data_IF_385144768829
#
_entry.id   IF_385144768829
#
_cell.length_a   1.000
_cell.length_b   1.000
_cell.length_c   1.000
_cell.angle_alpha   90.00
_cell.angle_beta   90.00
_cell.angle_gamma   90.00
#
_symmetry.space_group_name_H-M   'P 1'
#
loop_
_entity.id
_entity.type
_entity.pdbx_description
1 polymer ?
#
# COMPACT_ATOMS: atom_id res chain seq x y z
N UNK A 1 16.59 36.40 75.06
CA UNK A 1 14.98 37.18 75.14
C UNK A 1 14.55 37.57 73.88
N UNK A 2 13.93 36.61 73.13
CA UNK A 2 12.03 36.90 72.27
C UNK A 2 12.36 37.43 71.77
N UNK A 3 12.67 37.50 70.18
CA UNK A 3 11.39 37.28 69.36
C UNK A 3 10.99 38.59 68.23
N UNK A 4 10.52 38.55 67.19
CA UNK A 4 9.55 37.38 66.62
C UNK A 4 9.23 37.49 65.37
N UNK A 5 8.75 37.26 64.27
CA UNK A 5 8.05 37.28 63.29
C UNK A 5 8.62 38.03 61.72
N UNK A 6 9.20 36.86 61.13
CA UNK A 6 7.57 36.21 59.95
C UNK A 6 7.39 37.71 58.72
N UNK A 7 7.63 37.38 57.82
CA UNK A 7 6.57 38.54 56.65
C UNK A 7 7.76 37.47 55.13
N UNK A 8 7.58 36.41 54.91
CA UNK A 8 7.95 35.61 53.84
C UNK A 8 6.19 35.48 53.07
N UNK A 9 5.79 36.96 52.17
CA UNK A 9 4.94 36.76 51.32
C UNK A 9 5.39 36.19 49.98
N UNK A 10 5.14 35.02 50.16
CA UNK A 10 5.33 34.44 48.83
C UNK A 10 4.14 34.21 48.64
N UNK A 11 3.19 34.92 47.81
CA UNK A 11 2.28 35.00 47.24
C UNK A 11 2.35 33.74 45.98
N UNK A 12 2.61 32.44 46.93
CA UNK A 12 2.07 31.67 45.63
C UNK A 12 0.14 31.69 45.03
N UNK A 13 0.41 32.06 44.07
CA UNK A 13 -0.80 32.07 43.40
C UNK A 13 -0.81 30.87 43.22
N UNK A 14 -1.93 30.15 44.40
CA UNK A 14 -2.38 29.18 43.80
C UNK A 14 -3.38 28.87 42.83
N UNK A 15 -2.33 28.67 41.64
CA UNK A 15 -3.46 28.15 40.50
C UNK A 15 -3.93 27.09 41.29
N UNK A 16 -5.16 27.45 40.95
CA UNK A 16 -6.63 26.84 40.79
C UNK A 16 -6.51 25.91 39.33
N UNK A 17 -5.75 24.91 39.61
CA UNK A 17 -5.89 23.60 38.23
C UNK A 17 -7.70 23.44 38.90
N UNK A 18 -9.08 24.02 37.55
CA UNK A 18 -10.35 23.82 37.80
C UNK A 18 -10.23 22.26 37.95
N UNK A 19 -11.10 21.55 39.36
CA UNK A 19 -11.13 20.28 39.44
C UNK A 19 -12.47 19.80 38.17
N UNK A 20 -11.55 19.59 37.20
CA UNK A 20 -12.85 19.10 36.00
C UNK A 20 -13.13 17.81 36.56
N UNK A 21 -14.53 18.54 36.54
CA UNK A 21 -15.63 17.46 36.96
C UNK A 21 -14.94 16.39 36.09
N UNK A 22 -14.77 14.86 36.61
CA UNK A 22 -14.09 14.29 35.49
C UNK A 22 -15.07 14.16 34.69
N UNK A 23 -15.70 14.45 32.93
CA UNK A 23 -16.39 14.03 32.49
C UNK A 23 -16.62 12.32 31.81
N UNK A 24 -17.54 11.31 32.38
CA UNK A 24 -18.00 10.05 32.13
C UNK A 24 -18.78 10.22 30.64
N UNK A 25 -18.08 9.05 29.54
CA UNK A 25 -18.75 9.31 28.37
C UNK A 25 -19.45 7.46 28.50
N UNK A 26 -20.43 6.97 27.71
CA UNK A 26 -20.80 5.91 27.84
C UNK A 26 -19.92 5.34 26.83
N UNK A 27 -19.84 3.60 26.50
CA UNK A 27 -18.89 3.08 25.74
C UNK A 27 -19.80 3.45 24.11
N UNK A 28 -21.01 3.08 24.06
CA UNK A 28 -21.94 3.65 22.88
C UNK A 28 -21.23 4.97 21.99
N UNK A 29 -21.51 6.07 23.08
CA UNK A 29 -21.03 6.67 22.80
C UNK A 29 -19.48 7.07 21.85
N UNK A 30 -18.39 6.24 23.30
CA UNK A 30 -17.46 6.67 22.33
C UNK A 30 -17.23 5.52 21.03
N UNK A 31 -18.05 4.52 21.16
CA UNK A 31 -18.15 3.24 19.83
C UNK A 31 -18.09 4.47 18.76
N UNK A 32 -19.34 5.18 18.76
CA UNK A 32 -19.78 5.89 17.64
C UNK A 32 -18.67 6.95 16.98
N UNK A 33 -18.21 7.50 17.79
CA UNK A 33 -17.09 8.76 17.96
C UNK A 33 -15.95 8.00 17.16
N UNK A 34 -15.86 6.29 17.36
CA UNK A 34 -14.48 5.92 17.09
C UNK A 34 -14.47 5.04 15.45
N UNK A 35 -16.02 5.28 15.29
CA UNK A 35 -16.39 4.20 14.31
C UNK A 35 -15.63 2.46 14.53
N UNK A 36 -15.50 2.07 15.88
CA UNK A 36 -15.26 1.11 16.68
C UNK A 36 -16.20 0.15 16.99
N UNK A 37 -16.05 -1.43 17.49
CA UNK A 37 -16.91 -1.69 17.80
C UNK A 37 -16.73 -1.68 19.21
N UNK A 38 -17.27 -1.67 20.57
CA UNK A 38 -17.67 -1.49 21.74
C UNK A 38 -16.74 -2.16 22.53
N UNK A 39 -16.24 -4.18 21.99
CA UNK A 39 -15.24 -4.80 22.03
C UNK A 39 -13.83 -4.79 21.68
N UNK A 40 -13.78 -3.89 20.75
CA UNK A 40 -12.31 -3.77 20.60
C UNK A 40 -12.11 -2.48 21.54
N UNK A 41 -12.58 -0.70 21.85
CA UNK A 41 -13.08 -0.49 22.75
C UNK A 41 -12.19 -0.82 24.09
N UNK A 42 -13.08 -1.56 24.23
CA UNK A 42 -13.04 -2.92 25.71
C UNK A 42 -11.58 -3.03 25.67
N UNK A 43 -11.41 -3.67 24.55
CA UNK A 43 -9.60 -4.30 24.54
C UNK A 43 -8.41 -3.50 24.48
N UNK A 44 -8.52 -2.31 23.86
CA UNK A 44 -7.84 -1.26 23.78
C UNK A 44 -7.78 -0.28 25.34
N UNK A 45 -8.50 -0.20 25.84
CA UNK A 45 -8.85 0.37 27.53
C UNK A 45 -8.19 -0.69 28.62
N UNK A 46 -7.62 -1.99 28.25
CA UNK A 46 -6.96 -2.67 29.51
C UNK A 46 -7.84 -2.54 30.54
N UNK A 47 -8.99 -2.45 31.13
CA UNK A 47 -9.54 -2.19 32.24
C UNK A 47 -10.10 -0.61 32.62
N UNK A 48 -9.75 0.10 31.99
CA UNK A 48 -10.14 1.08 32.18
C UNK A 48 -11.73 1.24 32.66
N UNK A 49 -12.37 0.46 31.97
CA UNK A 49 -14.00 0.86 31.63
C UNK A 49 -14.89 0.67 33.32
N UNK A 50 -15.29 1.69 33.40
CA UNK A 50 -15.95 1.61 34.91
C UNK A 50 -17.76 1.67 34.75
N UNK A 51 -18.15 1.44 35.79
CA UNK A 51 -19.86 1.72 36.01
C UNK A 51 -20.00 2.35 36.64
N UNK A 52 -21.03 3.39 36.41
CA UNK A 52 -21.72 4.18 36.69
C UNK A 52 -22.73 3.90 37.97
N UNK A 53 -23.46 4.67 38.47
CA UNK A 53 -24.39 4.25 39.31
C UNK A 53 -25.58 3.94 39.21
N UNK A 54 -25.79 3.75 37.33
CA UNK A 54 -26.87 3.60 36.77
C UNK A 54 -26.57 1.93 36.39
N UNK A 55 -25.19 1.44 36.39
CA UNK A 55 -24.81 0.15 36.02
C UNK A 55 -24.13 0.20 34.88
N UNK A 56 -23.80 1.42 33.82
CA UNK A 56 -24.13 1.57 32.71
C UNK A 56 -21.77 1.54 32.64
N UNK A 57 -21.46 0.70 31.24
CA UNK A 57 -20.20 1.08 31.30
C UNK A 57 -20.13 2.25 30.55
N UNK A 58 -18.85 2.96 31.48
CA UNK A 58 -18.33 4.43 31.27
C UNK A 58 -16.85 4.24 31.19
N UNK A 59 -16.31 5.33 30.75
CA UNK A 59 -15.00 5.63 30.05
C UNK A 59 -14.56 7.45 30.54
N UNK A 60 -14.17 6.99 31.61
CA UNK A 60 -13.13 8.65 31.60
C UNK A 60 -12.58 9.34 30.71
N UNK A 61 -13.28 10.63 30.83
CA UNK A 61 -12.89 11.67 29.59
C UNK A 61 -11.49 11.45 29.03
N UNK A 62 -10.49 11.42 29.97
CA UNK A 62 -8.71 11.06 29.79
C UNK A 62 -8.83 10.24 28.83
N UNK A 63 -9.21 8.96 29.26
CA UNK A 63 -8.76 7.90 28.49
C UNK A 63 -9.65 8.15 27.26
N UNK A 64 -11.00 9.06 26.79
CA UNK A 64 -11.81 9.01 25.56
C UNK A 64 -10.41 9.89 25.13
N UNK A 65 -10.17 10.64 25.29
CA UNK A 65 -9.06 12.08 24.54
C UNK A 65 -7.75 11.33 23.82
N UNK A 66 -7.38 10.44 24.70
CA UNK A 66 -6.06 9.12 24.62
C UNK A 66 -6.32 8.41 22.91
N UNK A 67 -7.76 7.92 23.13
CA UNK A 67 -8.06 7.39 21.90
C UNK A 67 -8.60 7.68 21.11
N UNK A 68 -8.85 8.93 20.97
CA UNK A 68 -8.92 10.07 20.00
C UNK A 68 -7.56 10.42 19.62
N UNK A 69 -6.94 10.99 20.14
CA UNK A 69 -5.63 10.92 19.74
C UNK A 69 -5.04 10.45 19.29
N UNK A 70 -4.68 8.41 19.33
CA UNK A 70 -4.19 7.65 18.51
C UNK A 70 -5.01 7.47 17.72
N UNK A 71 -6.38 7.34 17.28
CA UNK A 71 -6.79 7.54 15.77
C UNK A 71 -6.53 8.34 14.61
N UNK A 72 -6.25 9.97 15.39
CA UNK A 72 -5.56 10.84 14.61
C UNK A 72 -4.23 10.50 14.12
N UNK A 73 -3.20 10.39 15.25
CA UNK A 73 -2.25 10.13 14.63
C UNK A 73 -2.12 8.65 14.21
N UNK A 74 -2.80 7.71 13.90
CA UNK A 74 -2.86 6.36 13.54
C UNK A 74 -3.13 6.67 11.80
N UNK A 75 -4.17 7.74 11.30
CA UNK A 75 -4.81 8.79 10.37
C UNK A 75 -3.80 9.14 9.98
N UNK A 76 -2.66 10.29 10.43
CA UNK A 76 -1.55 10.72 9.88
C UNK A 76 -0.85 10.56 9.69
N UNK A 77 -0.43 8.99 10.39
CA UNK A 77 1.34 8.42 9.92
C UNK A 77 0.39 7.52 8.43
N UNK A 78 -0.81 7.01 8.05
CA UNK A 78 -1.22 6.24 7.19
C UNK A 78 -1.38 7.59 5.70
N UNK A 79 -2.14 8.69 6.14
CA UNK A 79 -1.34 9.87 4.89
C UNK A 79 -0.27 10.08 4.45
N UNK A 80 0.83 10.09 5.57
CA UNK A 80 2.24 10.19 5.34
C UNK A 80 2.63 8.96 4.38
N UNK A 81 2.36 7.79 5.15
CA UNK A 81 2.60 6.54 4.24
C UNK A 81 2.03 6.45 2.82
N UNK A 82 1.07 7.12 2.59
CA UNK A 82 0.27 7.02 1.30
C UNK A 82 1.16 8.18 0.63
N UNK A 83 1.31 8.91 0.87
CA UNK A 83 2.48 10.08 0.46
C UNK A 83 3.43 9.71 -0.27
N UNK A 84 4.40 8.61 0.86
CA UNK A 84 5.70 7.98 0.29
C UNK A 84 5.31 7.25 -0.60
N UNK A 85 4.58 6.62 -0.65
CA UNK A 85 4.57 5.65 -1.80
C UNK A 85 4.05 6.03 -3.15
N UNK A 86 3.37 7.09 -3.21
CA UNK A 86 3.08 7.58 -4.66
C UNK A 86 4.54 8.85 -4.88
N UNK A 87 4.93 9.30 -3.82
CA UNK A 87 6.47 10.22 -3.84
C UNK A 87 7.55 8.95 -4.79
N UNK A 88 7.57 7.74 -4.08
CA UNK A 88 8.48 6.30 -4.27
C UNK A 88 7.95 5.53 -4.70
N UNK A 89 7.29 5.21 -5.87
CA UNK A 89 6.95 3.71 -6.13
C UNK A 89 7.95 2.80 -6.22
N UNK A 90 7.77 1.74 -5.96
CA UNK A 90 9.03 1.18 -6.06
C UNK A 90 9.20 0.66 -6.86
N UNK A 91 10.99 0.30 -7.68
CA UNK A 91 11.07 -0.15 -8.56
C UNK A 91 10.22 -0.96 -9.38
N UNK A 92 9.58 -1.25 -10.36
CA UNK A 92 8.71 -2.10 -10.49
C UNK A 92 9.55 -3.17 -11.98
N UNK A 93 10.31 -4.16 -11.73
CA UNK A 93 11.28 -4.87 -12.55
C UNK A 93 11.10 -4.79 -13.77
N UNK A 94 9.52 -4.86 -14.53
CA UNK A 94 8.92 -5.19 -15.22
C UNK A 94 8.75 -3.47 -16.40
N UNK A 95 8.82 -2.79 -15.75
CA UNK A 95 8.90 -0.93 -15.96
C UNK A 95 10.31 -0.56 -16.18
N UNK A 96 11.29 -0.87 -15.37
CA UNK A 96 12.24 -0.98 -15.54
C UNK A 96 13.10 -1.29 -16.88
N UNK A 97 12.39 -2.55 -17.32
CA UNK A 97 12.98 -3.52 -18.27
C UNK A 97 12.64 -2.67 -19.67
N UNK A 98 11.21 -2.17 -19.64
CA UNK A 98 10.33 -1.49 -20.46
C UNK A 98 11.50 -0.13 -20.96
N UNK A 99 11.79 0.31 -19.75
CA UNK A 99 12.23 2.03 -19.84
C UNK A 99 13.92 1.75 -20.64
N UNK A 100 14.50 0.67 -20.14
CA UNK A 100 15.98 0.21 -20.85
C UNK A 100 15.45 0.01 -22.28
N UNK A 101 14.71 -1.14 -22.66
CA UNK A 101 14.45 -1.12 -23.58
C UNK A 101 13.94 -0.19 -25.04
N UNK A 102 13.37 1.16 -24.46
CA UNK A 102 13.07 2.09 -24.82
C UNK A 102 13.85 3.05 -25.35
N UNK A 103 14.68 2.92 -24.47
CA UNK A 103 16.21 3.81 -24.14
C UNK A 103 17.11 3.39 -25.31
N UNK A 104 17.39 1.98 -25.48
CA UNK A 104 18.22 1.59 -26.51
C UNK A 104 17.44 1.41 -28.02
N UNK A 105 16.06 1.49 -27.98
CA UNK A 105 15.24 2.04 -29.28
C UNK A 105 15.48 3.07 -29.99
N UNK A 106 15.78 3.98 -29.02
CA UNK A 106 15.81 5.53 -29.48
C UNK A 106 17.46 5.83 -30.50
N UNK A 107 18.37 5.08 -29.97
CA UNK A 107 19.88 5.05 -30.68
C UNK A 107 20.07 4.25 -31.94
N UNK A 108 19.02 3.88 -32.71
CA UNK A 108 18.53 3.29 -34.09
C UNK A 108 17.90 4.07 -35.11
N UNK A 109 18.49 4.88 -35.91
CA UNK A 109 17.86 5.94 -36.85
C UNK A 109 16.83 4.70 -37.26
N UNK A 110 15.40 5.68 -37.16
CA UNK A 110 14.30 5.20 -37.44
C UNK A 110 14.79 5.38 -39.37
N UNK A 111 14.93 4.27 -39.72
CA UNK A 111 15.03 3.98 -41.22
C UNK A 111 13.40 4.43 -41.92
N UNK A 112 13.60 5.64 -42.50
CA UNK A 112 12.46 6.31 -42.84
C UNK A 112 11.97 5.37 -44.35
N UNK A 113 11.14 4.41 -44.01
CA UNK A 113 10.81 3.44 -45.47
C UNK A 113 9.44 2.95 -44.74
N UNK A 114 8.25 1.85 -45.62
CA UNK A 114 7.30 1.64 -45.22
C UNK A 114 7.43 0.50 -44.58
N UNK A 115 6.40 -0.06 -43.83
CA UNK A 115 6.59 -1.44 -42.73
C UNK A 115 7.04 -2.71 -43.65
N UNK A 116 6.31 -2.53 -44.89
CA UNK A 116 7.03 -3.44 -45.86
C UNK A 116 8.73 -3.69 -46.49
N UNK A 117 9.29 -2.38 -46.39
CA UNK A 117 10.50 -2.60 -46.84
C UNK A 117 11.24 -2.58 -45.63
N UNK A 118 11.21 -2.59 -44.10
CA UNK A 118 11.34 -2.54 -43.13
C UNK A 118 11.67 -4.37 -42.83
N UNK A 119 10.58 -5.18 -43.09
CA UNK A 119 10.32 -6.42 -43.19
C UNK A 119 11.37 -7.03 -44.00
N UNK A 120 11.64 -6.65 -45.47
CA UNK A 120 12.51 -6.88 -45.97
C UNK A 120 14.07 -7.30 -45.89
N UNK A 121 14.47 -5.94 -45.64
CA UNK A 121 15.79 -5.44 -44.84
C UNK A 121 15.74 -6.48 -43.84
N UNK A 122 15.30 -6.76 -42.84
CA UNK A 122 15.71 -7.40 -41.80
C UNK A 122 15.61 -9.01 -42.26
N UNK A 123 15.03 -9.58 -42.92
CA UNK A 123 15.24 -10.74 -43.45
C UNK A 123 16.27 -10.94 -44.51
N UNK A 124 16.78 -10.12 -44.86
CA UNK A 124 18.62 -10.15 -45.94
C UNK A 124 19.37 -9.64 -45.48
N UNK A 125 19.59 -8.78 -44.32
CA UNK A 125 20.40 -8.86 -43.09
C UNK A 125 21.12 -9.77 -42.67
N UNK A 126 20.03 -10.93 -42.20
CA UNK A 126 20.25 -11.80 -41.46
C UNK A 126 20.80 -13.00 -42.61
N UNK A 127 21.51 -12.56 -43.94
CA UNK A 127 21.84 -13.79 -44.92
C UNK A 127 23.49 -13.65 -44.88
N UNK A 128 24.39 -12.72 -44.43
CA UNK A 128 25.51 -11.97 -44.56
C UNK A 128 26.35 -12.59 -43.07
N UNK A 129 25.93 -12.75 -42.17
CA UNK A 129 26.76 -12.76 -41.15
C UNK A 129 26.26 -14.47 -40.58
N UNK A 130 27.51 -15.00 -40.52
CA UNK A 130 28.02 -16.32 -40.41
C UNK A 130 27.21 -16.74 -38.83
N UNK A 131 25.91 -17.47 -38.70
CA UNK A 131 25.68 -18.44 -37.70
C UNK A 131 24.10 -19.10 -37.94
N UNK A 132 23.95 -19.97 -38.66
CA UNK A 132 22.20 -20.01 -38.85
C UNK A 132 21.70 -21.23 -38.48
N UNK A 133 22.50 -21.82 -37.53
CA UNK A 133 22.35 -23.69 -37.56
C UNK A 133 21.25 -23.29 -36.69
N UNK A 134 20.74 -22.57 -35.77
CA UNK A 134 20.17 -22.23 -34.89
C UNK A 134 18.40 -21.71 -35.27
N UNK A 135 18.92 -20.86 -36.17
CA UNK A 135 17.39 -20.74 -37.22
C UNK A 135 17.19 -21.66 -38.00
N UNK A 136 17.91 -22.24 -38.52
CA UNK A 136 17.21 -23.37 -39.53
C UNK A 136 16.86 -25.08 -38.57
N UNK A 137 17.50 -24.77 -37.18
CA UNK A 137 17.17 -25.96 -36.20
C UNK A 137 15.54 -25.30 -35.79
N UNK A 138 15.19 -24.22 -35.32
CA UNK A 138 14.29 -23.64 -34.91
C UNK A 138 13.07 -23.96 -35.95
N UNK A 139 13.25 -23.37 -37.15
CA UNK A 139 12.52 -23.67 -38.47
C UNK A 139 11.77 -25.34 -38.71
N UNK A 140 12.77 -25.85 -38.41
CA UNK A 140 12.72 -27.31 -38.44
C UNK A 140 11.81 -27.84 -37.06
N UNK A 141 12.10 -27.55 -35.86
CA UNK A 141 10.97 -28.34 -34.82
C UNK A 141 10.17 -27.40 -34.77
N UNK A 142 9.99 -26.39 -35.52
CA UNK A 142 8.40 -25.71 -35.51
C UNK A 142 7.73 -26.48 -36.35
N UNK A 143 8.36 -27.09 -37.65
CA UNK A 143 7.50 -27.77 -39.00
C UNK A 143 7.45 -28.70 -38.54
N UNK A 144 7.80 -29.82 -37.52
CA UNK A 144 8.01 -31.41 -36.98
C UNK A 144 6.72 -30.60 -36.00
N UNK A 145 6.47 -29.80 -34.71
CA UNK A 145 5.43 -29.38 -34.07
C UNK A 145 4.11 -28.91 -34.98
N UNK A 146 4.24 -28.27 -36.35
CA UNK A 146 3.20 -28.56 -36.93
C UNK A 146 2.40 -29.73 -37.85
N UNK A 147 3.61 -30.32 -38.19
CA UNK A 147 3.20 -31.57 -38.19
C UNK A 147 2.79 -32.60 -37.86
N UNK A 148 3.23 -32.62 -36.60
CA UNK A 148 2.57 -33.83 -35.31
C UNK A 148 1.25 -32.98 -34.82
N UNK A 149 1.20 -31.66 -34.83
CA UNK A 149 -0.03 -31.73 -34.50
C UNK A 149 -1.03 -31.67 -35.70
N UNK A 150 -0.79 -31.80 -37.04
CA UNK A 150 -2.11 -32.15 -38.08
C UNK A 150 -2.42 -34.07 -38.05
N UNK A 151 -1.13 -34.35 -37.45
CA UNK A 151 -0.92 -35.80 -37.17
C UNK A 151 -2.03 -36.26 -36.07
N UNK A 152 -2.45 -35.37 -35.01
CA UNK A 152 -3.15 -35.40 -34.04
C UNK A 152 -2.15 -36.30 -32.81
N UNK A 153 -0.78 -36.29 -32.93
CA UNK A 153 0.13 -36.51 -31.86
C UNK A 153 0.22 -35.19 -30.82
N UNK A 154 0.16 -33.92 -31.58
CA UNK A 154 -0.12 -32.70 -30.32
C UNK A 154 -1.01 -32.42 -30.18
N UNK A 155 -1.62 -32.40 -28.91
CA UNK A 155 -3.20 -31.57 -28.36
C UNK A 155 -2.84 -30.00 -27.47
N UNK A 156 -3.01 -29.20 -28.36
CA UNK A 156 -3.12 -28.16 -27.65
C UNK A 156 -4.10 -28.17 -26.82
N UNK A 157 -4.29 -28.28 -25.22
CA UNK A 157 -5.34 -27.83 -24.73
C UNK A 157 -5.20 -26.45 -24.40
N UNK A 158 -6.36 -25.83 -24.74
CA UNK A 158 -7.02 -24.52 -24.35
C UNK A 158 -7.09 -24.24 -22.89
N UNK A 159 -5.98 -23.56 -22.06
CA UNK A 159 -6.18 -23.13 -21.10
C UNK A 159 -7.22 -22.56 -20.70
N UNK A 160 -8.07 -22.50 -19.22
CA UNK A 160 -9.25 -22.40 -18.96
C UNK A 160 -9.55 -20.27 -18.61
N UNK A 161 -9.49 -20.12 -20.09
CA UNK A 161 -9.65 -18.35 -20.57
C UNK A 161 -11.24 -18.47 -20.71
N UNK A 162 -12.00 -18.87 -19.93
CA UNK A 162 -13.42 -18.41 -20.79
C UNK A 162 -13.84 -17.89 -19.11
N UNK A 163 -13.70 -15.88 -19.60
CA UNK A 163 -14.30 -15.26 -18.46
C UNK A 163 -16.02 -15.53 -18.78
N UNK A 164 -16.99 -15.54 -17.85
CA UNK A 164 -18.11 -15.44 -17.50
C UNK A 164 -18.78 -14.27 -17.70
N UNK A 165 -18.54 -13.00 -17.85
CA UNK A 165 -19.84 -11.52 -17.74
C UNK A 165 -21.23 -12.34 -18.12
N UNK A 166 -21.49 -12.00 -17.13
CA UNK A 166 -23.08 -11.94 -16.74
C UNK A 166 -23.71 -10.75 -16.30
#
# INVERSE_FOLDING_TARGET
MLGGHNGNKSGGDVSGTPMISEKFYTLAEVAAELDCGTREIIRRCNGAVVRDECGMRVLPGQVVRELVEQRDAAEAAYRERQRRIRENPAPHPVRERIKARKARKIEFPVLTGSMAERARLQVTATADDSDHSDVREQMQASDNRMEDYMRGALVYRKGPGARKDG
#
